data_IF_102349200827
#
_entry.id   IF_102349200827
#
_cell.length_a   1.000
_cell.length_b   1.000
_cell.length_c   1.000
_cell.angle_alpha   90.00
_cell.angle_beta   90.00
_cell.angle_gamma   90.00
#
_symmetry.space_group_name_H-M   'P 1'
#
loop_
_entity.id
_entity.type
_entity.pdbx_description
1 polymer ?
#
# COMPACT_ATOMS: atom_id res chain seq x y z
N UNK A 1 37.12 0.29 -20.78
CA UNK A 1 36.95 -0.54 -19.57
C UNK A 1 35.38 0.26 -19.21
N UNK A 2 34.10 -0.56 -19.39
CA UNK A 2 33.16 -0.22 -18.74
C UNK A 2 33.18 -0.11 -17.41
N UNK A 3 33.00 0.25 -16.54
CA UNK A 3 33.11 0.63 -14.83
C UNK A 3 31.42 -0.03 -14.68
N UNK A 4 32.21 -1.26 -13.65
CA UNK A 4 31.09 -2.30 -12.90
C UNK A 4 29.33 -1.99 -12.87
N UNK A 5 29.37 -0.69 -12.35
CA UNK A 5 28.58 -0.04 -12.27
C UNK A 5 27.43 0.29 -13.40
N UNK A 6 27.91 0.86 -14.53
CA UNK A 6 27.33 1.01 -16.03
C UNK A 6 26.73 -0.33 -16.13
N UNK A 7 27.22 -1.24 -16.09
CA UNK A 7 26.75 -2.79 -16.40
C UNK A 7 25.29 -2.84 -15.49
N UNK A 8 25.63 -2.38 -14.16
CA UNK A 8 24.74 -2.95 -13.51
C UNK A 8 23.53 -2.28 -13.38
N UNK A 9 23.67 -1.09 -13.41
CA UNK A 9 22.84 0.16 -13.82
C UNK A 9 21.75 0.27 -15.26
N UNK A 10 22.67 -0.57 -16.24
CA UNK A 10 22.04 -1.04 -17.32
C UNK A 10 21.03 -1.82 -17.31
N UNK A 11 21.46 -3.31 -16.84
CA UNK A 11 21.17 -4.39 -16.52
C UNK A 11 19.18 -3.87 -15.55
N UNK A 12 19.20 -3.12 -14.56
CA UNK A 12 18.62 -2.78 -13.82
C UNK A 12 17.17 -1.96 -14.16
N UNK A 13 18.08 -1.22 -15.15
CA UNK A 13 17.13 -0.44 -15.99
C UNK A 13 16.38 -0.65 -17.06
N UNK A 14 17.23 -1.88 -17.55
CA UNK A 14 16.48 -2.70 -19.19
C UNK A 14 15.57 -3.95 -18.37
N UNK A 15 16.14 -4.39 -17.24
CA UNK A 15 14.50 -5.01 -17.05
C UNK A 15 13.34 -4.14 -16.33
N UNK A 16 13.69 -3.06 -15.99
CA UNK A 16 12.55 -2.22 -15.01
C UNK A 16 11.47 -1.74 -16.71
N UNK A 17 12.41 -1.47 -17.53
CA UNK A 17 11.66 -0.82 -18.87
C UNK A 17 11.22 -1.96 -19.35
N UNK A 18 11.66 -3.02 -19.51
CA UNK A 18 11.02 -4.17 -20.02
C UNK A 18 9.64 -4.46 -19.89
N UNK A 19 9.54 -4.93 -18.29
CA UNK A 19 8.93 -4.99 -17.47
C UNK A 19 7.52 -3.97 -17.40
N UNK A 20 8.17 -2.66 -17.04
CA UNK A 20 6.69 -1.63 -17.28
C UNK A 20 6.06 -1.40 -18.70
N UNK A 21 7.23 -1.91 -20.02
CA UNK A 21 6.42 -1.69 -21.17
C UNK A 21 5.75 -3.18 -21.01
N UNK A 22 6.38 -4.73 -20.48
CA UNK A 22 5.02 -5.83 -20.91
C UNK A 22 3.82 -5.69 -20.86
N UNK A 23 3.99 -4.66 -18.78
CA UNK A 23 2.43 -4.55 -18.13
C UNK A 23 1.64 -3.46 -19.45
N UNK A 24 2.43 -2.69 -19.59
CA UNK A 24 1.53 -1.63 -21.01
C UNK A 24 1.25 -2.53 -21.93
N UNK A 25 1.94 -2.78 -22.88
CA UNK A 25 1.29 -3.95 -23.73
C UNK A 25 0.25 -4.92 -23.15
N UNK A 26 -0.12 -5.81 -22.51
CA UNK A 26 -0.93 -6.35 -21.99
C UNK A 26 -2.21 -5.75 -21.79
N UNK A 27 -2.29 -4.68 -21.18
CA UNK A 27 -3.19 -3.33 -20.78
C UNK A 27 -3.68 -3.35 -21.88
N UNK A 28 -2.79 -2.36 -22.48
CA UNK A 28 -3.50 -2.03 -24.06
C UNK A 28 -4.07 -2.84 -25.14
N UNK A 29 -3.28 -4.25 -25.18
CA UNK A 29 -3.67 -5.30 -26.02
C UNK A 29 -5.03 -5.55 -25.48
N UNK A 30 -5.35 -5.87 -23.99
CA UNK A 30 -6.77 -6.15 -23.40
C UNK A 30 -7.81 -4.69 -23.73
N UNK A 31 -7.33 -3.69 -23.80
CA UNK A 31 -8.40 -2.25 -23.82
C UNK A 31 -8.76 -2.34 -25.72
N UNK A 32 -7.91 -2.73 -26.31
CA UNK A 32 -8.17 -2.81 -27.45
C UNK A 32 -8.71 -3.97 -28.06
N UNK A 33 -8.80 -4.76 -27.46
CA UNK A 33 -9.03 -5.94 -27.63
C UNK A 33 -11.20 -5.80 -27.20
N UNK A 34 -10.98 -5.35 -26.13
CA UNK A 34 -12.34 -5.36 -25.40
C UNK A 34 -13.24 -3.91 -26.52
N UNK A 35 -12.18 -3.23 -26.89
CA UNK A 35 -13.14 -1.50 -27.71
C UNK A 35 -13.53 -1.92 -29.00
N UNK A 36 -12.46 -3.39 -29.76
CA UNK A 36 -13.10 -4.17 -30.78
C UNK A 36 -14.50 -4.74 -30.84
N UNK A 37 -14.46 -5.71 -29.57
CA UNK A 37 -15.49 -6.99 -29.36
C UNK A 37 -16.83 -6.22 -28.71
N UNK A 38 -16.39 -5.01 -27.62
CA UNK A 38 -17.75 -4.57 -26.96
C UNK A 38 -18.91 -4.78 -27.41
N UNK A 39 -19.03 -4.60 -28.74
CA UNK A 39 -20.50 -5.31 -28.70
C UNK A 39 -21.20 -6.08 -29.34
N UNK A 40 -20.18 -7.64 -29.25
CA UNK A 40 -20.03 -8.81 -29.16
C UNK A 40 -20.49 -9.43 -27.81
N UNK A 41 -19.78 -8.70 -27.02
CA UNK A 41 -19.77 -9.06 -25.21
C UNK A 41 -20.40 -8.32 -24.50
N UNK A 42 -21.55 -7.78 -25.21
CA UNK A 42 -22.59 -6.80 -24.31
C UNK A 42 -22.26 -5.80 -23.47
N UNK A 43 -21.37 -4.95 -23.89
CA UNK A 43 -20.19 -4.36 -22.41
C UNK A 43 -20.27 -4.70 -21.67
N UNK A 44 -19.72 -6.18 -21.21
CA UNK A 44 -19.66 -6.77 -19.82
C UNK A 44 -18.64 -6.13 -18.93
N UNK A 45 -17.31 -5.78 -19.87
CA UNK A 45 -16.28 -5.45 -19.41
C UNK A 45 -15.92 -3.57 -18.99
N UNK A 46 -17.06 -3.12 -19.18
CA UNK A 46 -17.40 -1.77 -19.17
C UNK A 46 -16.76 -1.09 -17.82
N UNK A 47 -16.86 -1.97 -16.23
CA UNK A 47 -16.67 -1.80 -15.22
C UNK A 47 -15.29 -1.82 -15.05
N UNK A 48 -14.45 -2.44 -16.25
CA UNK A 48 -12.93 -2.22 -16.12
C UNK A 48 -12.82 -1.44 -17.02
N UNK A 49 -13.09 -0.72 -17.58
CA UNK A 49 -12.28 0.11 -18.47
C UNK A 49 -12.84 1.29 -19.08
N UNK A 50 -14.01 1.48 -18.34
CA UNK A 50 -14.75 2.89 -18.35
C UNK A 50 -14.94 3.25 -16.51
N UNK A 51 -13.75 3.47 -15.88
CA UNK A 51 -13.33 3.62 -14.52
C UNK A 51 -13.81 5.22 -14.79
N UNK A 52 -14.80 5.37 -13.83
CA UNK A 52 -14.63 7.25 -13.26
C UNK A 52 -13.57 7.89 -12.94
N UNK A 53 -13.28 9.30 -13.47
CA UNK A 53 -11.63 10.17 -12.81
C UNK A 53 -11.43 10.22 -11.75
N UNK A 54 -13.12 10.17 -10.98
CA UNK A 54 -13.02 10.37 -9.43
C UNK A 54 -12.84 8.51 -8.75
N UNK A 55 -13.25 7.86 -9.37
CA UNK A 55 -12.49 6.76 -8.66
C UNK A 55 -10.91 6.55 -8.52
N UNK A 56 -10.48 6.60 -10.27
CA UNK A 56 -8.77 7.12 -10.75
C UNK A 56 -8.03 8.08 -9.26
N UNK A 57 -8.93 8.94 -8.76
CA UNK A 57 -7.80 9.65 -8.47
C UNK A 57 -8.34 8.95 -6.65
N UNK A 58 -9.37 8.75 -6.28
CA UNK A 58 -9.26 8.48 -5.06
C UNK A 58 -8.26 7.36 -4.49
N UNK A 59 -8.47 6.07 -6.02
CA UNK A 59 -7.23 5.26 -5.85
C UNK A 59 -5.76 5.73 -6.02
N UNK A 60 -5.58 6.86 -6.48
CA UNK A 60 -4.45 7.62 -6.46
C UNK A 60 -3.70 7.91 -5.43
N UNK A 61 -4.84 8.69 -4.67
CA UNK A 61 -4.40 9.77 -3.16
C UNK A 61 -4.13 8.47 -2.30
N UNK A 62 -5.15 7.87 -1.83
CA UNK A 62 -5.20 6.66 -1.10
C UNK A 62 -3.96 5.50 -1.07
N UNK A 63 -3.92 4.88 -2.68
CA UNK A 63 -3.02 4.24 -2.75
C UNK A 63 -1.35 4.93 -2.47
N UNK A 64 -1.56 6.18 -3.23
CA UNK A 64 0.15 6.78 -2.49
C UNK A 64 0.02 7.11 -1.16
N UNK A 65 -0.84 7.11 -0.09
CA UNK A 65 -1.03 7.24 1.30
C UNK A 65 -0.53 5.70 1.63
N UNK A 66 -1.48 5.07 1.07
CA UNK A 66 -1.53 3.47 1.68
C UNK A 66 0.11 2.71 1.80
N UNK A 67 0.48 2.97 0.53
CA UNK A 67 1.78 2.55 0.01
C UNK A 67 3.04 3.34 1.53
N UNK A 68 2.65 4.22 1.32
CA UNK A 68 3.95 5.55 2.37
C UNK A 68 3.86 4.76 3.61
N UNK A 69 2.38 4.81 4.74
CA UNK A 69 2.16 4.47 5.58
C UNK A 69 2.76 2.75 5.69
N UNK A 70 2.95 1.99 4.78
CA UNK A 70 3.31 0.36 5.08
C UNK A 70 5.08 0.37 5.00
N UNK A 71 5.31 1.69 3.62
CA UNK A 71 6.92 1.98 3.37
C UNK A 71 7.25 2.21 4.77
N UNK A 72 6.72 2.87 5.91
CA UNK A 72 7.37 3.60 6.78
C UNK A 72 7.04 2.07 8.47
N UNK A 73 6.25 1.09 7.93
CA UNK A 73 6.20 0.25 8.94
C UNK A 73 7.53 -1.02 8.63
N UNK A 74 7.42 -1.19 6.87
CA UNK A 74 8.55 -1.75 6.69
C UNK A 74 9.67 -1.45 7.09
N UNK A 75 10.24 -0.03 7.01
CA UNK A 75 11.42 0.65 7.44
C UNK A 75 12.27 0.58 8.90
N UNK A 76 10.87 0.20 9.48
CA UNK A 76 10.70 0.69 10.92
C UNK A 76 11.48 -0.84 11.50
N UNK A 77 10.79 -1.79 10.64
CA UNK A 77 11.06 -3.18 10.98
C UNK A 77 12.21 -3.27 10.67
N UNK A 78 12.80 -3.38 9.39
CA UNK A 78 13.96 -3.27 8.42
C UNK A 78 15.20 -2.93 9.48
N UNK A 79 15.12 -1.56 9.85
CA UNK A 79 16.00 -1.21 10.91
C UNK A 79 16.22 -2.22 12.44
N UNK A 80 15.11 -2.96 12.67
CA UNK A 80 14.95 -3.46 13.83
C UNK A 80 15.23 -4.66 13.61
N UNK A 81 15.58 -5.63 12.76
CA UNK A 81 16.01 -6.85 12.04
C UNK A 81 17.74 -6.62 11.86
N UNK A 82 18.24 -7.17 12.91
CA UNK A 82 19.95 -7.31 12.54
C UNK A 82 20.35 -8.80 11.27
N UNK A 83 19.90 -9.24 11.09
CA UNK A 83 20.05 -10.42 10.50
C UNK A 83 18.84 -10.89 8.91
N UNK A 84 19.32 -10.77 7.71
CA UNK A 84 18.95 -10.97 6.25
C UNK A 84 17.92 -11.87 6.80
N UNK A 85 18.22 -13.16 7.21
CA UNK A 85 17.58 -14.02 7.57
C UNK A 85 15.87 -14.18 8.69
N UNK A 86 15.79 -13.11 9.70
CA UNK A 86 15.03 -12.79 10.40
C UNK A 86 14.12 -11.40 9.53
N UNK A 87 14.49 -11.26 8.44
CA UNK A 87 13.27 -9.77 7.84
C UNK A 87 11.99 -10.55 7.38
N UNK A 88 12.08 -11.86 7.12
CA UNK A 88 11.01 -12.39 6.13
C UNK A 88 9.90 -13.16 7.81
N UNK A 89 10.35 -13.28 8.46
CA UNK A 89 10.00 -13.48 9.54
C UNK A 89 9.32 -12.30 10.36
N UNK A 90 10.06 -11.50 10.52
CA UNK A 90 9.63 -10.06 10.80
C UNK A 90 8.34 -9.43 9.81
N UNK A 91 8.37 -9.49 8.53
CA UNK A 91 7.64 -9.15 7.76
C UNK A 91 6.01 -9.82 7.35
N UNK A 92 5.96 -11.05 7.98
CA UNK A 92 5.06 -12.09 7.79
C UNK A 92 3.92 -11.92 8.20
N UNK A 93 3.46 -11.01 9.77
CA UNK A 93 2.32 -10.57 10.45
C UNK A 93 1.55 -9.35 9.54
N UNK A 94 2.70 -8.49 8.94
CA UNK A 94 2.18 -7.68 8.13
C UNK A 94 1.68 -7.51 6.56
N UNK A 95 2.31 -9.32 5.79
CA UNK A 95 1.74 -9.57 5.30
C UNK A 95 0.39 -10.48 5.32
N UNK A 96 0.31 -11.03 7.02
CA UNK A 96 -1.13 -11.51 6.61
C UNK A 96 -2.08 -10.41 6.96
N UNK A 97 -2.07 -9.20 7.40
CA UNK A 97 -2.73 -8.11 7.57
C UNK A 97 -3.36 -7.31 6.34
N UNK A 98 -1.96 -7.53 5.51
CA UNK A 98 -2.64 -7.18 3.81
C UNK A 98 -3.59 -8.26 3.15
N UNK A 99 -3.50 -9.48 2.98
CA UNK A 99 -4.35 -10.66 2.69
C UNK A 99 -5.44 -10.30 3.29
N UNK A 100 -5.57 -10.36 4.81
CA UNK A 100 -6.53 -10.05 5.27
C UNK A 100 -7.88 -8.98 4.91
N UNK A 101 -7.06 -8.13 4.92
CA UNK A 101 -7.78 -6.49 4.01
C UNK A 101 -8.01 -6.82 2.76
N UNK A 102 -7.17 -7.48 2.03
CA UNK A 102 -8.03 -8.10 -0.06
C UNK A 102 -8.92 -9.04 0.35
N UNK A 103 -8.82 -9.82 1.39
CA UNK A 103 -10.16 -10.75 1.63
C UNK A 103 -11.63 -9.85 1.93
N UNK A 104 -11.40 -9.05 2.59
CA UNK A 104 -12.18 -8.19 3.07
C UNK A 104 -13.26 -7.19 2.01
N UNK A 105 -12.06 -6.22 1.33
CA UNK A 105 -12.31 -5.88 0.29
C UNK A 105 -12.29 -6.65 -1.21
N UNK A 106 -12.15 -7.92 -1.04
CA UNK A 106 -12.70 -8.53 -1.89
C UNK A 106 -14.41 -8.99 -1.85
N UNK A 107 -14.83 -9.82 -0.61
CA UNK A 107 -15.96 -9.64 -0.28
C UNK A 107 -16.74 -8.46 -0.24
N UNK A 108 -16.12 -7.46 -0.17
CA UNK A 108 -16.73 -6.17 0.01
C UNK A 108 -17.37 -5.64 -1.54
N UNK A 109 -17.19 -5.90 -2.31
CA UNK A 109 -17.72 -6.01 -3.78
C UNK A 109 -18.90 -6.33 -3.80
N UNK A 110 -19.14 -7.31 -2.77
CA UNK A 110 -20.63 -8.26 -3.01
C UNK A 110 -21.29 -7.65 -1.75
N UNK A 111 -21.02 -7.24 -0.91
CA UNK A 111 -21.88 -6.32 -0.13
C UNK A 111 -21.23 -5.20 0.45
N UNK A 112 -21.41 -3.75 -0.58
CA UNK A 112 -20.39 -2.95 -0.20
C UNK A 112 -20.83 -2.16 1.22
N UNK A 113 -21.99 -1.82 1.29
CA UNK A 113 -22.76 -1.58 2.61
C UNK A 113 -22.60 -2.09 3.70
N UNK A 114 -22.16 -3.36 3.83
CA UNK A 114 -21.39 -3.92 4.94
C UNK A 114 -20.90 -3.55 6.04
N UNK A 115 -21.19 -3.59 7.35
CA UNK A 115 -20.76 -3.14 8.40
C UNK A 115 -19.07 -3.27 8.14
N UNK A 116 -19.31 -4.85 8.26
CA UNK A 116 -17.37 -5.06 8.00
C UNK A 116 -16.29 -3.59 6.97
N UNK A 117 -17.12 -3.94 5.43
CA UNK A 117 -16.42 -3.17 4.55
C UNK A 117 -15.95 -1.71 5.35
N UNK A 118 -17.53 -1.36 5.84
CA UNK A 118 -17.66 0.65 6.18
C UNK A 118 -16.38 0.37 6.94
N UNK A 119 -16.54 -0.24 7.86
CA UNK A 119 -15.27 -0.32 9.46
C UNK A 119 -13.92 -0.19 8.78
N UNK A 120 -13.50 -1.05 7.99
CA UNK A 120 -12.50 -1.07 7.18
C UNK A 120 -11.90 -0.14 5.91
N UNK A 121 -13.21 0.50 5.64
CA UNK A 121 -12.53 2.10 5.13
C UNK A 121 -12.44 3.02 5.65
N UNK A 122 -12.68 3.13 6.91
CA UNK A 122 -11.99 4.13 7.84
C UNK A 122 -10.75 3.83 8.47
N UNK A 123 -10.39 2.02 8.95
CA UNK A 123 -9.15 2.08 9.30
C UNK A 123 -8.04 1.85 8.53
N UNK A 124 -6.86 3.20 8.55
CA UNK A 124 -5.67 3.36 8.00
C UNK A 124 -5.14 2.36 7.11
N UNK A 125 -4.96 1.07 7.94
CA UNK A 125 -4.23 0.34 7.25
C UNK A 125 -5.09 -1.04 6.27
N UNK A 126 -6.18 -0.15 6.01
CA UNK A 126 -6.87 -0.95 5.06
C UNK A 126 -7.87 -0.59 4.62
N UNK A 127 -7.77 0.99 4.59
CA UNK A 127 -8.59 2.11 4.00
C UNK A 127 -8.06 2.20 2.46
N UNK A 128 -7.02 2.00 2.17
CA UNK A 128 -6.41 2.42 0.51
C UNK A 128 -7.17 1.06 -0.39
N UNK A 129 -7.66 -0.40 0.28
CA UNK A 129 -8.34 -1.15 -0.62
C UNK A 129 -10.33 -1.11 -0.11
N UNK A 130 -10.08 -0.63 1.04
CA UNK A 130 -11.73 -0.67 1.43
C UNK A 130 -12.00 0.33 0.65
N UNK A 131 -11.71 1.74 0.95
CA UNK A 131 -12.59 2.71 0.68
C UNK A 131 -12.43 2.93 -1.42
N UNK A 132 -11.33 2.61 -1.95
CA UNK A 132 -11.65 2.37 -3.16
C UNK A 132 -12.46 1.40 -3.92
N UNK A 133 -12.95 0.51 -3.29
CA UNK A 133 -13.76 -0.82 -3.65
C UNK A 133 -15.61 -0.29 -3.40
N UNK A 134 -15.40 0.35 -2.32
CA UNK A 134 -16.55 1.29 -1.49
C UNK A 134 -16.95 2.47 -2.81
N UNK A 135 -16.10 2.81 -3.11
CA UNK A 135 -16.15 4.10 -3.93
C UNK A 135 -16.24 3.74 -5.29
N UNK A 136 -15.84 3.10 -6.17
CA UNK A 136 -16.08 2.38 -7.00
C UNK A 136 -17.56 1.45 -7.33
N UNK A 137 -17.86 0.96 -6.17
CA UNK A 137 -19.65 0.37 -6.42
C UNK A 137 -20.50 1.39 -6.07
N UNK A 138 -19.98 3.16 -5.80
CA UNK A 138 -20.80 4.07 -6.16
C UNK A 138 -21.42 4.31 -4.89
N UNK A 139 -21.47 3.49 -3.52
CA UNK A 139 -22.10 3.39 -2.37
C UNK A 139 -21.67 4.69 -1.28
N UNK A 140 -20.95 5.71 -1.41
CA UNK A 140 -19.99 6.30 -0.72
C UNK A 140 -20.26 7.72 -1.33
N UNK A 141 -20.55 8.43 0.50
CA UNK A 141 -20.75 9.80 0.15
C UNK A 141 -19.04 10.51 0.17
N UNK A 142 -18.90 11.35 -0.34
CA UNK A 142 -17.91 12.43 -0.22
C UNK A 142 -17.25 12.72 0.86
N UNK A 143 -18.07 12.69 1.64
CA UNK A 143 -17.89 13.56 3.29
C UNK A 143 -17.21 12.46 4.03
N UNK A 144 -17.54 10.83 3.64
CA UNK A 144 -17.02 9.55 4.15
C UNK A 144 -16.01 9.27 3.70
N UNK A 145 -15.29 9.78 2.41
CA UNK A 145 -14.14 9.73 1.54
C UNK A 145 -13.24 10.57 2.46
N UNK A 146 -13.83 12.22 2.55
CA UNK A 146 -12.77 13.03 3.34
C UNK A 146 -12.71 13.07 4.35
N UNK A 147 -13.33 12.10 5.44
CA UNK A 147 -13.02 11.87 6.93
C UNK A 147 -11.89 10.86 6.60
N UNK A 148 -12.16 9.62 5.51
CA UNK A 148 -11.06 8.27 6.07
C UNK A 148 -10.10 8.78 5.12
N UNK A 149 -9.84 9.91 4.06
CA UNK A 149 -8.30 10.50 4.10
C UNK A 149 -7.92 11.39 4.96
N UNK A 150 -8.12 11.47 5.80
CA UNK A 150 -8.15 12.76 6.45
C UNK A 150 -7.52 11.60 7.84
N UNK A 151 -7.92 10.95 7.90
CA UNK A 151 -7.72 9.65 9.74
C UNK A 151 -6.00 9.03 8.63
N UNK A 152 -6.42 8.49 7.47
CA UNK A 152 -5.25 8.06 6.69
C UNK A 152 -4.26 8.92 6.60
N UNK A 153 -4.00 10.52 6.28
CA UNK A 153 -2.75 11.14 6.56
C UNK A 153 -2.35 11.42 7.50
N UNK A 154 -3.11 12.13 8.89
CA UNK A 154 -3.12 11.85 10.23
C UNK A 154 -1.99 10.30 10.63
N UNK A 155 -2.77 9.48 10.66
CA UNK A 155 -1.93 7.91 10.58
C UNK A 155 -0.64 7.98 9.93
N UNK A 156 -0.55 7.93 8.78
CA UNK A 156 0.72 7.61 7.90
C UNK A 156 1.66 8.64 8.46
N UNK A 157 1.54 10.14 8.67
CA UNK A 157 2.07 11.09 9.50
C UNK A 157 2.94 10.56 10.50
N UNK A 158 2.03 10.02 11.88
CA UNK A 158 2.39 9.43 13.43
C UNK A 158 3.06 8.62 13.14
N UNK A 159 2.61 7.74 12.08
CA UNK A 159 3.80 6.36 11.83
C UNK A 159 4.75 6.91 11.42
N UNK A 160 5.20 7.35 10.29
CA UNK A 160 6.26 8.17 10.19
C UNK A 160 6.87 8.87 10.96
N UNK A 161 6.62 9.75 11.89
CA UNK A 161 7.39 9.97 13.06
C UNK A 161 7.75 8.83 13.77
N UNK A 162 6.74 7.85 14.19
CA UNK A 162 7.60 6.51 15.27
C UNK A 162 8.29 6.22 14.45
N UNK A 163 8.48 5.61 13.60
CA UNK A 163 9.42 4.89 12.19
C UNK A 163 11.10 5.92 12.09
N UNK A 164 10.91 6.59 12.03
CA UNK A 164 12.09 8.24 12.02
C UNK A 164 12.38 7.93 13.53
N UNK A 165 12.12 7.61 14.69
CA UNK A 165 12.54 7.85 15.98
C UNK A 165 13.28 6.33 16.03
N UNK A 166 12.24 5.20 15.80
CA UNK A 166 12.83 3.21 15.94
C UNK A 166 14.13 3.33 14.57
N UNK A 167 14.19 4.06 13.47
CA UNK A 167 15.10 4.15 12.44
C UNK A 167 16.73 4.70 13.25
N UNK A 168 16.61 5.59 14.41
CA UNK A 168 17.26 6.56 14.80
C UNK A 168 18.04 5.56 15.86
N UNK A 169 17.43 5.44 16.92
CA UNK A 169 17.80 3.96 17.74
C UNK A 169 18.15 2.81 17.27
N UNK A 170 17.61 2.40 16.03
CA UNK A 170 18.39 1.17 15.64
C UNK A 170 19.48 1.70 15.02
N UNK A 171 19.84 3.03 14.32
CA UNK A 171 21.33 2.76 13.91
C UNK A 171 21.97 2.97 15.17
N UNK A 172 21.93 4.02 16.10
CA UNK A 172 22.61 4.41 17.08
C UNK A 172 22.98 3.29 18.00
N UNK A 173 22.31 1.97 18.23
CA UNK A 173 22.54 1.07 19.08
C UNK A 173 23.16 -0.49 18.01
N UNK A 174 24.53 0.15 17.74
CA UNK A 174 25.12 -1.01 17.01
C UNK A 174 25.30 -2.33 17.79
N UNK A 175 24.55 -3.36 17.94
CA UNK A 175 24.92 -4.72 18.24
C UNK A 175 24.10 -5.39 19.56
N UNK A 176 22.87 -4.52 20.16
CA UNK A 176 21.79 -5.39 20.96
C UNK A 176 20.81 -5.24 20.99
N UNK A 177 19.85 -6.37 20.84
CA UNK A 177 19.17 -6.73 20.39
C UNK A 177 17.95 -5.95 21.38
N UNK A 178 17.31 -4.90 20.91
CA UNK A 178 15.94 -3.61 21.52
C UNK A 178 14.88 -4.22 21.68
N UNK A 179 14.35 -5.10 22.92
CA UNK A 179 13.13 -5.27 23.40
C UNK A 179 12.23 -4.28 23.01
N UNK A 180 10.91 -4.66 22.65
CA UNK A 180 9.97 -3.81 22.49
C UNK A 180 9.31 -3.24 23.92
N UNK A 181 9.88 -3.87 25.01
CA UNK A 181 9.22 -3.36 26.39
C UNK A 181 10.34 -2.35 26.72
N UNK A 182 11.40 -1.75 26.40
CA UNK A 182 12.47 -0.78 26.59
C UNK A 182 11.98 0.11 25.39
N UNK A 183 11.08 0.72 25.01
CA UNK A 183 10.58 1.17 24.13
C UNK A 183 9.61 2.14 24.74
N UNK A 184 8.59 2.23 25.57
CA UNK A 184 8.15 2.48 26.44
C UNK A 184 8.76 3.87 27.85
N UNK A 185 10.06 3.11 27.76
CA UNK A 185 10.56 3.29 29.01
C UNK A 185 11.43 5.04 28.73
N UNK A 186 11.56 4.87 27.66
CA UNK A 186 12.87 6.03 26.53
C UNK A 186 11.39 6.79 26.15
N UNK A 187 10.48 6.71 25.52
CA UNK A 187 9.51 7.97 25.60
C UNK A 187 8.76 8.38 27.01
N UNK A 188 9.33 7.77 27.77
CA UNK A 188 9.13 8.82 29.24
C UNK A 188 10.24 9.54 29.45
N UNK A 189 11.54 8.61 29.45
CA UNK A 189 12.94 9.39 29.98
C UNK A 189 13.01 10.75 28.74
N UNK A 190 12.62 11.03 27.45
CA UNK A 190 12.71 12.26 26.73
C UNK A 190 11.85 13.52 26.71
N UNK A 191 10.87 13.20 27.91
CA UNK A 191 10.28 14.03 28.25
C UNK A 191 10.38 14.47 29.77
N UNK A 192 11.45 14.52 30.75
CA UNK A 192 11.90 15.02 31.59
C UNK A 192 13.63 15.65 31.14
#
# INVERSE_FOLDING_TARGET
>A
SAKSSNLIFGKVLGGALAGALQFAVFIGAGFIAYKINAAAWDNSLDFIFNIPASVLLTFSVFGILGYLLYAFIFGALGALVSRTEDISASSTPITILFVVVFIISMTGMQNPEGLIIKVASFVPFSSFMSMFVRVSMGNVSNLEIAISLIILVITTIAIGFLAAIIYRMGTLMYGNRVKLKDIFKLIKAEKN
#
